data_IF_090334875474
#
_entry.id   IF_090334875474
#
_cell.length_a   1.000
_cell.length_b   1.000
_cell.length_c   1.000
_cell.angle_alpha   90.00
_cell.angle_beta   90.00
_cell.angle_gamma   90.00
#
_symmetry.space_group_name_H-M   'P 1'
#
loop_
_entity.id
_entity.type
_entity.pdbx_description
1 polymer ?
#
# COMPACT_ATOMS: atom_id res chain seq x y z
N UNK A 1 2.65 -8.12 11.17
CA UNK A 1 3.51 -9.45 11.00
C UNK A 1 4.35 -9.15 9.65
N UNK A 2 4.29 -8.99 8.75
CA UNK A 2 4.91 -8.55 7.42
C UNK A 2 6.43 -7.71 8.01
N UNK A 3 6.37 -6.88 8.74
CA UNK A 3 7.66 -6.17 8.63
C UNK A 3 8.46 -7.08 10.28
N UNK A 4 8.06 -7.07 11.16
CA UNK A 4 8.96 -7.88 11.70
C UNK A 4 8.87 -9.57 11.38
N UNK A 5 8.72 -10.06 10.27
CA UNK A 5 9.11 -11.33 9.79
C UNK A 5 10.19 -10.87 9.11
N UNK A 6 10.44 -10.06 7.94
CA UNK A 6 11.38 -9.05 7.41
C UNK A 6 12.33 -8.58 8.21
N UNK A 7 12.55 -8.24 9.35
CA UNK A 7 13.67 -7.96 10.61
C UNK A 7 13.94 -9.00 11.30
N UNK A 8 13.40 -10.57 11.09
CA UNK A 8 14.63 -11.84 11.56
C UNK A 8 15.28 -12.11 10.47
N UNK A 9 14.99 -11.53 9.30
CA UNK A 9 16.05 -11.61 8.17
C UNK A 9 17.20 -10.85 8.38
N UNK A 10 17.14 -9.63 8.77
CA UNK A 10 17.96 -8.72 8.67
C UNK A 10 19.50 -9.74 10.03
N UNK A 11 20.83 -9.61 8.90
CA UNK A 11 21.55 -9.78 9.98
C UNK A 11 21.82 -9.35 11.06
N UNK A 12 22.44 -10.05 12.27
CA UNK A 12 22.83 -9.24 13.53
C UNK A 12 24.13 -8.52 13.22
N UNK A 13 24.98 -9.14 12.62
CA UNK A 13 26.61 -8.03 12.67
C UNK A 13 26.05 -6.72 12.07
N UNK A 14 25.26 -6.72 11.23
CA UNK A 14 25.20 -4.79 10.74
C UNK A 14 24.26 -4.53 12.41
N UNK A 15 24.20 -4.65 13.35
CA UNK A 15 24.09 -4.07 14.57
C UNK A 15 25.33 -4.26 15.25
N UNK A 16 26.08 -5.06 15.67
CA UNK A 16 27.02 -4.85 16.02
C UNK A 16 28.13 -4.38 15.13
N UNK A 17 28.46 -4.71 14.26
CA UNK A 17 29.37 -3.35 14.07
C UNK A 17 29.12 -2.04 13.86
N UNK A 18 27.64 -1.77 13.62
CA UNK A 18 27.27 -0.30 14.04
C UNK A 18 27.67 0.24 15.54
N UNK A 19 27.37 -0.73 16.33
CA UNK A 19 27.88 -0.83 18.38
C UNK A 19 29.07 -0.48 18.26
N UNK A 20 30.33 -1.31 17.39
CA UNK A 20 31.58 -1.59 17.55
C UNK A 20 31.89 0.23 17.42
N UNK A 21 31.16 0.42 15.85
CA UNK A 21 31.58 2.26 15.40
C UNK A 21 30.87 2.65 15.87
N UNK A 22 30.06 2.74 17.49
CA UNK A 22 30.04 3.86 18.67
C UNK A 22 28.56 4.38 17.78
N UNK A 23 27.82 3.71 17.31
CA UNK A 23 26.44 4.06 17.19
C UNK A 23 25.56 4.03 18.15
N UNK A 24 25.03 4.98 18.40
CA UNK A 24 23.71 5.35 19.68
C UNK A 24 23.05 4.54 18.71
N UNK A 25 22.02 3.85 19.66
CA UNK A 25 20.03 2.80 19.17
C UNK A 25 19.78 3.77 18.19
N UNK A 26 19.52 5.19 18.72
CA UNK A 26 18.27 5.93 18.01
C UNK A 26 19.39 5.86 15.91
N UNK A 27 20.72 5.97 16.12
CA UNK A 27 21.42 5.97 15.12
C UNK A 27 21.38 4.66 13.74
N UNK A 28 21.62 3.65 15.23
CA UNK A 28 21.30 2.46 14.16
C UNK A 28 20.21 1.97 13.65
N UNK A 29 18.87 2.50 14.36
CA UNK A 29 17.43 2.72 13.79
C UNK A 29 17.60 3.03 12.52
N UNK A 30 17.95 4.84 12.25
CA UNK A 30 17.79 5.80 11.66
C UNK A 30 18.72 5.15 10.30
N UNK A 31 19.98 4.92 10.88
CA UNK A 31 20.40 5.17 9.65
C UNK A 31 21.15 3.81 8.87
N UNK A 32 20.72 2.64 9.73
CA UNK A 32 20.86 1.49 9.53
C UNK A 32 19.77 0.78 8.50
N UNK A 33 18.73 0.34 9.92
CA UNK A 33 17.34 -0.74 9.98
C UNK A 33 16.32 0.46 8.94
N UNK A 34 16.22 1.26 9.13
CA UNK A 34 15.20 2.02 8.09
C UNK A 34 15.10 1.81 7.18
N UNK A 35 16.48 2.25 6.31
CA UNK A 35 16.71 2.02 5.17
C UNK A 35 16.85 0.76 4.40
N UNK A 36 17.78 -0.21 5.18
CA UNK A 36 16.84 -1.54 5.00
C UNK A 36 15.56 -1.86 4.94
N UNK A 37 14.55 -1.56 5.86
CA UNK A 37 13.77 -2.09 5.78
C UNK A 37 12.15 -1.50 4.67
N UNK A 38 13.00 -0.35 3.97
CA UNK A 38 11.83 0.70 3.02
C UNK A 38 11.28 -0.42 2.23
N UNK A 39 11.77 -1.43 1.18
CA UNK A 39 11.13 -2.34 0.64
C UNK A 39 9.98 -2.75 1.35
N UNK A 40 10.13 -3.47 2.56
CA UNK A 40 8.97 -4.20 2.96
C UNK A 40 8.11 -2.85 3.39
N UNK A 41 8.06 -1.57 3.78
CA UNK A 41 7.56 -0.56 4.34
C UNK A 41 6.67 -0.40 2.87
N UNK A 42 7.32 0.00 2.20
CA UNK A 42 6.60 -0.21 1.00
C UNK A 42 5.47 -0.80 0.50
N UNK A 43 6.06 -2.38 0.62
CA UNK A 43 5.01 -3.44 0.23
C UNK A 43 3.65 -3.27 1.38
N UNK A 44 4.21 -2.69 2.55
CA UNK A 44 3.04 -2.89 3.37
C UNK A 44 1.85 -1.43 3.39
N UNK A 45 2.63 -0.29 2.84
CA UNK A 45 1.68 0.93 2.60
C UNK A 45 0.77 0.76 1.28
N UNK A 46 1.43 -0.25 0.12
CA UNK A 46 1.18 -0.53 -1.02
C UNK A 46 -0.35 -1.55 -0.91
N UNK A 47 -0.40 -2.10 0.02
CA UNK A 47 -1.17 -3.30 0.64
C UNK A 47 -2.44 -2.54 1.26
N UNK A 48 -1.87 -1.69 1.92
CA UNK A 48 -2.65 -1.03 3.40
C UNK A 48 -3.75 -0.10 2.63
N UNK A 49 -3.02 0.54 1.67
CA UNK A 49 -3.77 1.78 0.58
C UNK A 49 -4.55 0.71 -0.19
N UNK A 50 -4.74 0.15 -0.71
CA UNK A 50 -5.07 -0.96 -1.42
C UNK A 50 -6.84 -1.39 -0.74
N UNK A 51 -6.30 -1.72 0.31
CA UNK A 51 -6.84 -2.88 1.39
C UNK A 51 -8.09 -1.76 1.36
N UNK A 52 -7.92 -0.16 1.76
CA UNK A 52 -8.27 0.77 2.59
C UNK A 52 -9.42 1.48 1.09
N UNK A 53 -8.57 1.45 -0.15
CA UNK A 53 -9.07 1.89 -1.12
C UNK A 53 -10.30 1.27 -1.52
N UNK A 54 -10.34 -0.08 -1.66
CA UNK A 54 -11.36 -0.96 -2.40
C UNK A 54 -12.03 -1.37 -1.05
N UNK A 55 -12.31 -0.67 0.54
CA UNK A 55 -13.16 -1.05 1.15
C UNK A 55 -14.24 -0.47 0.55
N UNK A 56 -15.32 -1.15 0.71
CA UNK A 56 -16.68 -1.01 0.26
C UNK A 56 -17.56 -0.67 1.33
N UNK A 57 -17.86 -2.22 2.43
CA UNK A 57 -19.08 -2.14 3.12
C UNK A 57 -19.07 -1.07 4.70
N UNK A 58 -18.38 -0.75 4.91
CA UNK A 58 -18.24 0.31 6.05
C UNK A 58 -18.49 2.11 5.66
N UNK A 59 -18.00 2.11 4.73
CA UNK A 59 -18.26 3.87 3.98
C UNK A 59 -19.28 3.61 3.08
N UNK A 60 -19.68 2.27 2.97
CA UNK A 60 -21.59 2.16 2.13
C UNK A 60 -22.47 2.50 3.78
N UNK A 61 -22.26 1.96 4.49
CA UNK A 61 -23.23 1.93 5.59
C UNK A 61 -23.34 3.63 6.77
N UNK A 62 -21.90 3.75 6.50
CA UNK A 62 -21.58 5.47 6.55
C UNK A 62 -22.70 6.19 6.17
N UNK A 63 -22.34 6.46 5.00
CA UNK A 63 -22.75 7.56 3.70
C UNK A 63 -24.16 6.82 3.40
N UNK A 64 -24.70 6.05 3.87
CA UNK A 64 -26.20 6.12 3.86
C UNK A 64 -27.16 6.91 3.66
N UNK A 65 -26.96 7.78 4.89
CA UNK A 65 -27.69 9.31 5.29
C UNK A 65 -27.17 10.41 4.46
N UNK A 66 -26.20 10.49 3.84
CA UNK A 66 -25.37 11.20 2.94
C UNK A 66 -24.97 10.79 1.66
N UNK A 67 -25.79 10.88 0.53
CA UNK A 67 -24.99 10.22 -0.76
C UNK A 67 -23.71 11.57 -1.19
N UNK A 68 -23.92 12.44 -0.43
CA UNK A 68 -22.06 13.31 -1.15
C UNK A 68 -21.37 12.83 -0.38
N UNK A 69 -21.39 12.36 0.44
CA UNK A 69 -20.13 11.90 1.30
C UNK A 69 -19.35 10.05 0.91
N UNK A 70 -20.19 9.74 0.19
CA UNK A 70 -19.92 8.58 -0.56
C UNK A 70 -18.25 8.42 -1.21
N UNK A 71 -17.32 7.36 -1.22
CA UNK A 71 -16.19 7.07 -1.62
C UNK A 71 -16.96 6.85 -3.14
N UNK A 72 -15.64 7.08 -4.48
CA UNK A 72 -15.87 6.69 -5.72
C UNK A 72 -15.98 5.27 -5.66
N UNK A 73 -15.54 4.36 -5.00
CA UNK A 73 -16.23 2.88 -4.73
C UNK A 73 -17.52 2.91 -4.29
N UNK A 74 -18.10 3.14 -3.65
CA UNK A 74 -19.11 2.82 -3.23
C UNK A 74 -19.90 3.77 -4.31
N UNK A 75 -19.96 5.34 -4.81
CA UNK A 75 -20.92 5.63 -5.38
C UNK A 75 -20.71 5.02 -6.83
N UNK A 76 -19.71 4.44 -7.50
CA UNK A 76 -20.24 3.51 -8.59
C UNK A 76 -20.77 2.61 -8.75
N UNK A 77 -21.10 1.63 -7.72
CA UNK A 77 -21.83 0.81 -6.94
C UNK A 77 -23.15 0.90 -7.25
N UNK A 78 -23.32 2.31 -6.41
CA UNK A 78 -24.65 2.84 -6.63
C UNK A 78 -25.73 3.43 -7.69
N UNK A 79 -25.05 4.04 -8.34
CA UNK A 79 -25.67 3.88 -10.29
C UNK A 79 -25.70 2.19 -10.38
N UNK A 80 -25.55 1.62 -10.20
CA UNK A 80 -26.24 0.20 -10.77
C UNK A 80 -27.13 0.47 -10.52
N UNK A 81 -27.92 1.10 -9.13
CA UNK A 81 -29.03 1.00 -8.55
C UNK A 81 -29.99 1.64 -8.68
N UNK A 82 -29.44 2.93 -9.52
CA UNK A 82 -30.31 4.17 -9.51
C UNK A 82 -30.13 4.94 -11.00
N UNK A 83 -29.56 3.78 -12.20
CA UNK A 83 -29.71 4.39 -13.14
C UNK A 83 -30.53 3.50 -14.11
N UNK A 84 -31.56 4.21 -15.37
CA UNK A 84 -32.06 3.66 -16.87
C UNK A 84 -31.29 3.37 -17.37
N UNK A 85 -30.95 2.14 -17.53
CA UNK A 85 -30.36 1.86 -18.95
C UNK A 85 -28.87 1.46 -19.63
N UNK A 86 -28.88 2.18 -20.65
CA UNK A 86 -27.07 1.88 -21.35
C UNK A 86 -26.43 3.25 -20.90
N UNK A 87 -26.99 4.78 -20.16
CA UNK A 87 -26.21 5.60 -19.60
C UNK A 87 -25.99 5.13 -18.47
N UNK A 88 -25.96 4.40 -17.47
CA UNK A 88 -25.96 3.87 -16.13
C UNK A 88 -24.34 3.12 -16.93
N UNK A 89 -24.58 2.37 -17.56
CA UNK A 89 -23.59 1.42 -17.68
C UNK A 89 -22.52 2.21 -18.39
N UNK A 90 -22.10 3.42 -19.17
CA UNK A 90 -21.54 3.87 -19.57
C UNK A 90 -20.48 4.63 -18.21
N UNK A 91 -21.80 5.40 -17.42
CA UNK A 91 -21.10 5.83 -16.37
C UNK A 91 -19.94 5.03 -14.91
N UNK A 92 -20.95 4.31 -15.23
CA UNK A 92 -20.03 2.91 -14.28
C UNK A 92 -18.58 2.69 -15.02
N UNK A 93 -18.22 2.56 -15.99
CA UNK A 93 -17.34 1.97 -16.87
C UNK A 93 -16.49 2.68 -16.40
N UNK A 94 -16.88 4.24 -16.53
CA UNK A 94 -16.21 5.62 -16.59
C UNK A 94 -15.35 5.53 -15.29
N UNK A 95 -16.46 5.63 -14.31
CA UNK A 95 -16.47 5.56 -12.73
C UNK A 95 -14.90 4.71 -12.04
N UNK A 96 -15.34 3.26 -12.66
CA UNK A 96 -14.36 2.19 -12.60
C UNK A 96 -12.91 2.72 -13.12
N UNK A 97 -12.99 3.09 -14.03
CA UNK A 97 -11.66 3.03 -15.03
C UNK A 97 -11.19 4.46 -14.06
N UNK A 98 -11.60 5.33 -13.53
CA UNK A 98 -11.21 6.50 -12.86
C UNK A 98 -10.49 5.59 -11.33
N UNK A 99 -11.70 4.94 -10.52
CA UNK A 99 -11.25 4.14 -9.54
C UNK A 99 -9.71 3.51 -9.68
N UNK A 100 -9.35 2.55 -10.67
CA UNK A 100 -7.92 2.25 -10.88
C UNK A 100 -7.21 3.47 -10.96
N UNK A 101 -6.96 4.26 -11.01
CA UNK A 101 -5.54 5.32 -11.66
C UNK A 101 -5.28 5.55 -10.15
N UNK A 102 -5.56 5.80 -8.66
CA UNK A 102 -5.07 6.06 -7.45
C UNK A 102 -4.24 4.94 -7.61
N UNK A 103 -4.42 3.67 -7.44
CA UNK A 103 -3.66 2.57 -7.43
C UNK A 103 -2.65 1.84 -7.97
N UNK A 104 -3.02 2.72 -9.34
CA UNK A 104 -1.20 2.57 -10.03
C UNK A 104 -0.82 3.89 -10.04
N UNK A 105 -0.75 5.04 -9.69
CA UNK A 105 -0.36 5.95 -9.30
C UNK A 105 0.76 5.55 -8.17
N UNK A 106 -0.18 5.09 -7.04
CA UNK A 106 0.72 4.68 -5.74
C UNK A 106 1.23 3.08 -6.07
N UNK A 107 0.97 2.08 -7.26
CA UNK A 107 2.19 1.35 -7.23
C UNK A 107 3.41 2.01 -8.25
N UNK A 108 3.28 2.65 -9.05
CA UNK A 108 4.29 3.50 -10.14
C UNK A 108 5.15 4.02 -9.12
N UNK A 109 5.03 4.84 -7.97
CA UNK A 109 6.01 5.17 -7.04
C UNK A 109 6.26 4.04 -5.83
N UNK A 110 5.57 3.11 -5.69
CA UNK A 110 6.27 2.06 -4.53
C UNK A 110 6.90 0.79 -5.41
N UNK A 111 6.52 0.95 -6.70
CA UNK A 111 7.50 0.18 -7.25
C UNK A 111 9.24 -0.11 -7.52
N UNK A 112 9.23 0.53 -7.15
CA UNK A 112 11.18 1.01 -7.32
C UNK A 112 11.27 0.68 -5.95
N UNK A 113 10.89 0.62 -5.21
CA UNK A 113 11.43 -0.36 -3.75
C UNK A 113 11.31 -1.76 -3.84
N UNK A 114 10.40 -2.75 -4.90
CA UNK A 114 10.29 -3.78 -4.83
C UNK A 114 11.40 -4.37 -5.87
N UNK A 115 11.51 -4.22 -6.48
CA UNK A 115 13.00 -4.28 -7.39
C UNK A 115 14.55 -4.49 -6.84
N UNK A 116 14.85 -3.90 -5.43
CA UNK A 116 15.64 -3.54 -4.51
C UNK A 116 16.04 -4.83 -3.51
N UNK A 117 14.75 -5.36 -3.40
CA UNK A 117 14.40 -6.04 -2.58
C UNK A 117 14.03 -7.44 -3.17
N UNK A 118 14.15 -8.18 -4.47
CA UNK A 118 14.48 -8.95 -4.72
C UNK A 118 15.48 -9.62 -5.14
N UNK A 119 16.51 -8.50 -5.20
CA UNK A 119 18.15 -8.71 -5.83
C UNK A 119 18.77 -9.40 -4.43
N UNK A 120 18.52 -9.16 -3.31
CA UNK A 120 19.27 -9.61 -2.39
C UNK A 120 18.62 -10.95 -1.98
N UNK A 121 17.43 -11.60 -1.91
CA UNK A 121 17.23 -12.97 -2.38
C UNK A 121 17.88 -14.11 -2.99
N UNK A 122 18.43 -13.27 -4.18
CA UNK A 122 18.70 -13.90 -5.74
C UNK A 122 20.35 -14.55 -5.27
N UNK A 123 20.34 -13.85 -4.52
CA UNK A 123 22.08 -14.07 -4.70
C UNK A 123 22.84 -15.18 -3.42
N UNK A 124 21.78 -16.21 -3.12
CA UNK A 124 22.04 -17.34 -2.21
C UNK A 124 21.82 -18.65 -3.19
N UNK A 125 22.66 -19.01 -3.73
CA UNK A 125 22.93 -20.52 -4.70
C UNK A 125 24.46 -20.75 -4.66
#
# INVERSE_FOLDING_TARGET
FLVRGYMATVPRELYEAAAIDGCSFFQIYYKIILPVLKPVLATVALLSFRSAWNEFIMPQVFTMSNPKMRPLTVGVVALKTMGDGAAAWNIMFAGSAMSIVPIVIVYLFTSRYFMSGLTVGAVKG
#
